data_IF_009910196954
#
_entry.id   IF_009910196954
#
_cell.length_a   1.000
_cell.length_b   1.000
_cell.length_c   1.000
_cell.angle_alpha   90.00
_cell.angle_beta   90.00
_cell.angle_gamma   90.00
#
_symmetry.space_group_name_H-M   'P 1'
#
loop_
_entity.id
_entity.type
_entity.pdbx_description
1 polymer ?
#
# COMPACT_ATOMS: atom_id res chain seq x y z
N UNK A 1 12.49 10.85 -0.10
CA UNK A 1 11.17 11.02 -1.23
C UNK A 1 10.86 9.61 -0.94
N UNK A 2 9.37 9.39 -0.41
CA UNK A 2 8.82 7.72 -0.36
C UNK A 2 8.27 7.79 -1.92
N UNK A 3 7.95 6.29 -1.15
CA UNK A 3 7.48 5.04 -2.13
C UNK A 3 6.72 4.16 -2.00
N UNK A 4 5.80 3.80 -2.85
CA UNK A 4 5.17 2.41 -2.63
C UNK A 4 5.89 1.50 -4.05
N UNK A 5 6.26 0.19 -3.14
CA UNK A 5 6.40 -0.76 -3.66
C UNK A 5 5.48 -2.29 -3.60
N UNK A 6 5.51 -2.98 -4.41
CA UNK A 6 4.33 -3.92 -4.82
C UNK A 6 5.35 -5.13 -5.16
N UNK A 7 5.71 -6.45 -4.50
CA UNK A 7 6.05 -7.60 -4.90
C UNK A 7 5.42 -8.89 -4.44
N UNK A 8 5.80 -9.61 -5.37
CA UNK A 8 5.36 -10.95 -5.92
C UNK A 8 5.96 -11.86 -6.12
N UNK A 9 6.13 -12.78 -5.40
CA UNK A 9 7.45 -14.02 -5.44
C UNK A 9 9.01 -13.12 -5.38
N UNK A 10 9.94 -12.71 -6.71
CA UNK A 10 10.95 -12.60 -7.04
C UNK A 10 11.04 -11.05 -7.68
N UNK A 11 9.57 -10.89 -8.12
CA UNK A 11 9.20 -9.64 -8.98
C UNK A 11 9.00 -8.79 -7.96
N UNK A 12 9.46 -7.24 -8.19
CA UNK A 12 9.15 -6.21 -7.30
C UNK A 12 9.38 -4.80 -8.33
N UNK A 13 8.23 -4.24 -8.21
CA UNK A 13 8.03 -3.12 -8.83
C UNK A 13 8.02 -1.83 -7.88
N UNK A 14 8.49 -0.18 -8.36
CA UNK A 14 8.86 0.55 -7.19
C UNK A 14 8.02 2.38 -7.64
N UNK A 15 7.13 2.47 -7.24
CA UNK A 15 6.59 3.44 -7.80
C UNK A 15 7.29 4.87 -6.96
N UNK A 16 8.21 5.79 -7.43
CA UNK A 16 8.39 6.85 -6.76
C UNK A 16 8.21 7.93 -7.31
N UNK A 17 7.44 8.36 -8.07
CA UNK A 17 6.46 9.44 -9.07
C UNK A 17 4.98 9.23 -8.71
N UNK A 18 4.45 8.86 -7.43
CA UNK A 18 3.03 9.39 -7.57
C UNK A 18 2.78 10.54 -7.98
N UNK A 19 1.54 10.47 -8.84
CA UNK A 19 0.88 11.87 -9.45
C UNK A 19 -0.88 11.13 -9.10
N UNK A 20 -1.47 12.56 -8.98
CA UNK A 20 -2.78 12.68 -9.10
C UNK A 20 -3.23 12.24 -7.47
N UNK A 21 -4.24 12.64 -6.87
CA UNK A 21 -4.25 12.76 -5.25
C UNK A 21 -4.34 11.55 -4.86
N UNK A 22 -2.80 10.72 -4.16
CA UNK A 22 -2.67 9.78 -3.30
C UNK A 22 -3.65 9.98 -2.37
N UNK A 23 -4.81 9.02 -1.97
CA UNK A 23 -5.98 9.15 -1.06
C UNK A 23 -5.56 8.58 0.11
N UNK A 24 -4.90 9.84 1.31
CA UNK A 24 -4.11 8.55 2.47
C UNK A 24 -5.38 7.97 3.13
N UNK A 25 -4.68 6.47 3.45
CA UNK A 25 -5.39 5.72 4.21
C UNK A 25 -6.19 7.03 5.75
N UNK A 26 -7.16 6.45 5.90
CA UNK A 26 -8.38 7.17 6.92
C UNK A 26 -7.61 7.15 7.87
N UNK A 27 -7.37 8.62 8.27
CA UNK A 27 -6.89 8.71 9.61
C UNK A 27 -7.75 8.35 10.47
N UNK A 28 -6.95 7.84 11.91
CA UNK A 28 -7.30 6.80 13.21
C UNK A 28 -7.86 8.45 14.10
N UNK A 29 -9.00 7.91 14.70
CA UNK A 29 -9.32 8.97 15.37
C UNK A 29 -8.39 8.45 16.85
N UNK A 30 -7.11 9.87 17.67
CA UNK A 30 -6.27 9.65 18.49
C UNK A 30 -6.87 8.66 20.12
N UNK A 31 -8.04 9.22 20.51
CA UNK A 31 -8.80 8.50 21.54
C UNK A 31 -9.66 7.75 21.99
N UNK A 32 -9.93 7.15 22.15
CA UNK A 32 -10.77 5.89 22.52
C UNK A 32 -11.88 6.18 22.99
N UNK A 33 -12.46 7.56 22.38
CA UNK A 33 -14.16 8.10 22.93
C UNK A 33 -14.90 8.05 21.70
N UNK A 34 -15.73 7.34 21.34
CA UNK A 34 -16.80 7.47 20.48
C UNK A 34 -16.35 7.98 18.85
N UNK A 35 -16.10 6.81 18.07
CA UNK A 35 -16.74 7.28 16.63
C UNK A 35 -17.75 6.93 16.04
N UNK A 36 -18.00 8.38 15.20
CA UNK A 36 -18.87 8.08 14.30
C UNK A 36 -18.73 7.79 13.06
N UNK A 37 -19.51 6.90 12.45
CA UNK A 37 -19.32 6.38 11.09
C UNK A 37 -19.80 7.40 10.25
N UNK A 38 -18.98 7.10 8.87
CA UNK A 38 -18.97 8.05 7.21
C UNK A 38 -20.80 8.69 7.60
N UNK A 39 -21.82 8.06 7.91
CA UNK A 39 -22.78 8.43 7.96
C UNK A 39 -23.56 8.66 9.04
N UNK A 40 -22.58 9.39 9.90
CA UNK A 40 -23.34 9.98 11.40
C UNK A 40 -23.78 8.95 12.40
N UNK A 41 -23.70 7.66 12.53
CA UNK A 41 -24.04 7.25 13.07
C UNK A 41 -23.36 6.84 14.39
N UNK A 42 -23.70 6.65 15.76
CA UNK A 42 -23.16 6.69 16.86
C UNK A 42 -22.79 5.18 17.07
N UNK A 43 -21.30 4.48 17.21
CA UNK A 43 -21.34 2.95 17.40
C UNK A 43 -20.91 2.80 18.90
N UNK A 44 -21.01 2.19 19.60
CA UNK A 44 -20.31 1.83 20.80
C UNK A 44 -19.47 0.76 20.81
N UNK A 45 -18.66 1.16 22.36
CA UNK A 45 -17.45 0.15 22.16
C UNK A 45 -17.06 -1.37 21.99
N UNK A 46 -16.68 -1.75 21.50
CA UNK A 46 -16.16 -2.99 20.96
C UNK A 46 -14.67 -3.01 20.46
N UNK A 47 -13.81 -3.91 20.17
CA UNK A 47 -12.98 -4.76 19.31
C UNK A 47 -13.00 -3.94 18.35
N UNK A 48 -12.01 -2.91 17.59
CA UNK A 48 -11.88 -2.11 16.76
C UNK A 48 -11.41 -2.61 15.73
N UNK A 49 -11.90 -3.32 15.14
CA UNK A 49 -11.58 -3.98 13.45
C UNK A 49 -10.90 -2.77 12.97
N UNK A 50 -9.66 -2.73 12.61
CA UNK A 50 -9.27 -1.91 10.94
C UNK A 50 -9.90 -1.98 9.98
N UNK A 51 -10.41 -1.37 9.57
CA UNK A 51 -11.18 -1.18 8.09
C UNK A 51 -9.54 -1.54 7.42
N UNK A 52 -9.99 -2.02 5.99
CA UNK A 52 -8.55 -2.37 5.13
C UNK A 52 -8.57 -1.07 4.72
N UNK A 53 -6.93 -1.29 4.25
CA UNK A 53 -6.26 -0.12 3.47
C UNK A 53 -6.74 -0.23 2.79
N UNK A 54 -6.98 1.06 1.59
CA UNK A 54 -7.19 1.21 -0.22
C UNK A 54 -6.27 2.39 -0.09
N UNK A 55 -5.24 1.83 -1.20
CA UNK A 55 -4.79 2.52 -2.08
C UNK A 55 -4.94 2.79 -3.39
N UNK A 56 -5.21 4.06 -3.55
CA UNK A 56 -5.58 4.39 -4.88
C UNK A 56 -4.17 5.76 -5.58
N UNK A 57 -3.72 5.03 -6.54
CA UNK A 57 -2.58 5.71 -7.06
C UNK A 57 -2.51 5.99 -8.31
N UNK A 58 -1.91 7.10 -9.21
CA UNK A 58 -1.53 7.34 -10.81
C UNK A 58 0.60 7.39 -10.15
N UNK A 59 1.28 6.60 -11.46
CA UNK A 59 2.59 6.85 -11.42
C UNK A 59 2.82 6.87 -12.80
N UNK A 60 4.49 7.62 -13.15
CA UNK A 60 4.84 7.30 -14.32
C UNK A 60 5.59 5.84 -13.90
N UNK A 61 5.80 5.09 -14.76
CA UNK A 61 6.70 3.90 -15.05
C UNK A 61 7.58 4.30 -16.18
N UNK A 62 8.54 3.97 -15.95
CA UNK A 62 9.34 3.54 -17.00
C UNK A 62 9.03 2.00 -17.45
N UNK A 63 9.27 2.04 -19.52
CA UNK A 63 8.74 0.67 -20.04
C UNK A 63 9.14 -0.48 -19.44
N UNK A 64 10.57 -0.50 -18.90
CA UNK A 64 10.36 -1.92 -18.32
C UNK A 64 9.95 -2.20 -16.59
N UNK A 65 9.58 -1.45 -16.02
CA UNK A 65 8.89 -1.12 -14.82
C UNK A 65 7.40 -1.13 -15.49
N UNK A 66 6.73 -0.97 -16.03
CA UNK A 66 5.56 -1.29 -16.80
C UNK A 66 5.45 -2.59 -17.17
N UNK A 67 6.51 -3.49 -17.57
CA UNK A 67 6.26 -4.70 -17.69
C UNK A 67 6.38 -5.33 -16.63
N UNK A 68 7.25 -5.36 -15.67
CA UNK A 68 7.50 -6.12 -14.43
C UNK A 68 5.93 -5.64 -13.74
N UNK A 69 5.20 -5.08 -13.54
CA UNK A 69 3.77 -4.39 -13.35
C UNK A 69 3.03 -5.49 -13.87
N UNK A 70 2.89 -5.29 -15.52
CA UNK A 70 2.07 -6.19 -16.28
C UNK A 70 2.30 -7.73 -15.65
N UNK A 71 3.88 -7.78 -15.64
CA UNK A 71 3.89 -9.28 -15.16
C UNK A 71 3.71 -9.59 -13.21
N UNK A 72 3.43 -8.93 -12.85
CA UNK A 72 3.49 -9.15 -11.71
C UNK A 72 1.62 -9.24 -11.76
N UNK A 73 0.54 -8.54 -11.85
CA UNK A 73 -0.70 -8.40 -12.39
C UNK A 73 -1.22 -9.78 -12.88
N UNK A 74 -0.69 -10.27 -14.01
CA UNK A 74 -0.72 -11.26 -14.98
C UNK A 74 -0.44 -12.47 -14.37
N UNK A 75 0.61 -12.53 -13.15
CA UNK A 75 0.81 -13.90 -12.06
C UNK A 75 -0.46 -13.94 -10.75
N UNK A 76 -0.25 -12.50 -10.46
CA UNK A 76 -1.85 -12.15 -9.75
C UNK A 76 -2.99 -12.96 -10.54
N UNK A 77 -3.32 -12.13 -11.12
CA UNK A 77 -4.83 -13.00 -11.69
C UNK A 77 -4.68 -14.88 -12.02
N UNK A 78 -3.93 -15.05 -12.27
CA UNK A 78 -3.26 -16.39 -12.36
C UNK A 78 -4.03 -17.36 -11.55
N UNK A 79 -3.33 -16.83 -10.22
CA UNK A 79 -2.62 -17.48 -9.19
C UNK A 79 -3.90 -17.45 -8.21
N UNK A 80 -4.84 -16.28 -8.37
CA UNK A 80 -6.24 -15.94 -8.26
C UNK A 80 -7.40 -16.91 -8.95
N UNK A 81 -7.32 -16.68 -10.18
CA UNK A 81 -8.18 -18.24 -10.60
C UNK A 81 -8.39 -18.96 -10.41
N UNK A 82 -6.98 -19.58 -10.38
CA UNK A 82 -6.43 -20.99 -9.08
C UNK A 82 -6.63 -21.24 -8.42
N UNK A 83 -6.88 -20.19 -7.30
CA UNK A 83 -7.70 -20.13 -6.18
C UNK A 83 -6.21 -21.12 -5.19
N UNK A 84 -5.28 -20.47 -5.57
CA UNK A 84 -3.76 -20.40 -5.03
C UNK A 84 -3.46 -19.43 -4.07
N UNK A 85 -3.37 -19.91 -3.03
CA UNK A 85 -2.99 -18.86 -1.58
C UNK A 85 -1.73 -18.18 -2.23
N UNK A 86 -1.94 -17.00 -2.65
CA UNK A 86 -0.48 -15.78 -2.63
C UNK A 86 -1.25 -14.53 -2.21
N UNK A 87 0.15 -14.21 -1.59
CA UNK A 87 0.37 -12.56 -1.36
C UNK A 87 1.15 -11.97 -1.93
N UNK A 88 0.55 -10.72 -2.00
CA UNK A 88 1.54 -9.75 -2.43
C UNK A 88 2.11 -9.06 -1.31
N UNK A 89 3.45 -8.61 -1.43
CA UNK A 89 3.68 -7.25 -0.26
C UNK A 89 3.62 -5.96 -0.91
N UNK A 90 2.77 -5.23 -0.06
CA UNK A 90 3.04 -4.23 -0.29
C UNK A 90 3.53 -3.54 0.79
N UNK A 91 5.10 -2.15 0.52
CA UNK A 91 5.60 -1.50 1.11
C UNK A 91 5.34 -0.08 0.76
N UNK A 92 4.71 1.15 1.95
CA UNK A 92 4.47 1.86 2.18
C UNK A 92 5.65 2.90 2.89
N UNK A 93 6.08 3.56 2.22
CA UNK A 93 7.18 4.93 2.85
C UNK A 93 6.45 6.06 2.21
N UNK A 94 5.05 6.23 1.85
CA UNK A 94 4.35 8.23 2.00
C UNK A 94 4.28 7.75 3.63
N UNK A 95 3.03 6.93 4.04
CA UNK A 95 2.65 7.01 5.51
C UNK A 95 3.35 6.65 6.50
N UNK A 96 3.67 7.35 7.87
CA UNK A 96 3.98 6.53 9.23
C UNK A 96 2.88 5.80 9.76
N UNK A 97 2.93 4.53 9.83
CA UNK A 97 1.81 4.12 10.97
C UNK A 97 2.45 4.51 12.15
N UNK A 98 1.29 4.68 13.27
CA UNK A 98 1.46 4.88 14.28
C UNK A 98 0.87 4.16 15.39
N UNK A 99 1.43 3.22 16.06
CA UNK A 99 0.92 2.02 17.32
C UNK A 99 1.39 2.62 18.64
N UNK A 100 0.98 2.51 19.33
CA UNK A 100 0.67 2.02 21.03
C UNK A 100 0.66 1.05 21.78
N UNK A 101 2.26 0.24 21.12
CA UNK A 101 2.67 -0.57 21.51
C UNK A 101 1.30 -2.00 21.68
N UNK A 102 2.65 -3.01 21.36
CA UNK A 102 3.26 -3.22 20.69
C UNK A 102 3.05 -3.21 19.04
N UNK A 103 4.23 -3.22 18.25
CA UNK A 103 4.49 -3.21 17.09
C UNK A 103 3.41 -4.07 16.07
N UNK A 104 2.10 -4.49 15.48
CA UNK A 104 1.62 -4.91 15.55
C UNK A 104 1.23 -5.78 13.42
N UNK A 105 2.63 -4.95 12.77
CA UNK A 105 3.31 -5.34 11.31
C UNK A 105 4.78 -4.92 11.64
N UNK A 106 5.01 -6.03 10.32
CA UNK A 106 6.38 -5.21 9.84
C UNK A 106 7.08 -4.20 9.62
N UNK A 107 8.19 -3.67 9.86
CA UNK A 107 8.59 -2.31 9.10
C UNK A 107 9.15 -2.78 7.42
N UNK A 108 8.72 -1.18 7.04
CA UNK A 108 9.36 -1.36 5.62
C UNK A 108 10.92 -1.62 5.14
N UNK A 109 11.50 -2.00 4.30
CA UNK A 109 13.26 -2.16 4.66
C UNK A 109 14.17 -0.94 4.46
N UNK A 110 15.11 -0.78 4.98
CA UNK A 110 15.77 0.49 4.65
C UNK A 110 16.23 0.94 3.11
N UNK A 111 16.19 2.51 3.01
CA UNK A 111 16.38 3.05 4.24
C UNK A 111 15.53 4.09 4.75
N UNK A 112 14.40 4.09 4.45
CA UNK A 112 13.83 5.05 5.02
C UNK A 112 12.68 4.55 6.52
N UNK A 113 13.20 3.30 6.72
CA UNK A 113 12.76 3.20 8.04
C UNK A 113 13.68 3.27 9.11
N UNK A 114 13.06 4.67 9.64
CA UNK A 114 12.96 5.14 10.99
C UNK A 114 11.93 4.04 11.83
N UNK A 115 12.07 3.65 12.93
CA UNK A 115 11.28 3.49 14.30
C UNK A 115 11.52 4.53 14.99
N UNK A 116 10.56 5.42 15.14
CA UNK A 116 10.55 6.49 16.17
C UNK A 116 9.61 6.27 17.26
N UNK A 117 10.19 6.01 18.61
CA UNK A 117 9.22 6.18 19.78
C UNK A 117 8.80 7.34 20.28
N UNK A 118 7.49 7.84 20.23
CA UNK A 118 7.22 9.11 20.74
C UNK A 118 5.95 9.10 21.94
N UNK A 119 6.84 8.91 23.15
CA UNK A 119 6.28 9.12 24.16
C UNK A 119 5.73 7.19 24.53
N UNK A 120 4.50 7.18 24.96
CA UNK A 120 4.10 5.19 24.95
C UNK A 120 3.45 4.66 23.14
N UNK A 121 3.96 5.36 22.01
CA UNK A 121 3.54 4.96 21.05
C UNK A 121 5.09 4.42 19.99
N UNK A 122 4.73 4.27 19.02
CA UNK A 122 6.21 3.92 17.59
C UNK A 122 5.66 4.22 16.25
N UNK A 123 6.15 5.11 16.03
CA UNK A 123 5.73 5.70 14.65
C UNK A 123 7.18 4.59 13.63
N UNK A 124 6.33 4.41 12.26
CA UNK A 124 7.10 3.49 11.32
C UNK A 124 6.56 3.75 10.11
N UNK A 125 7.50 3.19 8.88
CA UNK A 125 6.59 2.66 7.37
C UNK A 125 6.48 1.02 7.98
N UNK A 126 5.57 0.69 7.23
CA UNK A 126 5.40 -0.49 7.61
C UNK A 126 4.98 -1.27 5.90
N UNK A 127 4.69 -2.55 5.93
CA UNK A 127 4.90 -3.42 5.03
C UNK A 127 3.04 -3.97 5.64
N UNK A 128 2.47 -4.13 4.47
CA UNK A 128 1.11 -4.87 4.36
C UNK A 128 0.89 -6.39 3.58
N UNK A 129 0.05 -6.94 3.32
CA UNK A 129 -0.33 -7.89 2.47
C UNK A 129 -1.59 -6.83 1.71
N UNK A 130 -1.17 -7.42 0.53
CA UNK A 130 -2.39 -6.45 -0.20
C UNK A 130 -3.15 -7.31 -1.37
N UNK A 131 -3.99 -7.09 -2.01
CA UNK A 131 -5.01 -7.54 -3.61
C UNK A 131 -4.95 -6.45 -4.14
N UNK A 132 -4.66 -6.83 -5.52
CA UNK A 132 -5.06 -5.14 -6.55
C UNK A 132 -6.88 -5.68 -6.62
N UNK A 133 -7.32 -4.55 -5.75
CA UNK A 133 -8.63 -4.19 -5.89
C UNK A 133 -9.20 -3.99 -7.38
N UNK A 134 -8.63 -3.77 -7.92
CA UNK A 134 -8.53 -3.60 -9.78
C UNK A 134 -7.65 -3.72 -10.38
N UNK A 135 -7.27 -4.54 -11.32
CA UNK A 135 -6.52 -4.60 -12.30
C UNK A 135 -5.55 -3.19 -12.71
N UNK A 136 -4.01 -3.03 -12.81
CA UNK A 136 -3.25 -2.12 -12.90
C UNK A 136 -4.14 -1.50 -14.45
N UNK A 137 -3.88 -0.22 -14.63
CA UNK A 137 -4.02 0.29 -16.04
C UNK A 137 -3.36 0.99 -17.06
N UNK A 138 -3.16 0.85 -17.79
CA UNK A 138 -2.11 1.94 -18.74
C UNK A 138 -3.26 3.19 -19.06
N UNK A 139 -3.15 4.19 -18.61
CA UNK A 139 -3.84 5.43 -18.92
C UNK A 139 -3.17 6.03 -19.82
N UNK A 140 -1.95 6.51 -19.92
CA UNK A 140 -1.58 7.47 -21.57
C UNK A 140 -0.41 6.56 -21.47
N UNK A 141 0.56 6.81 -22.74
CA UNK A 141 1.87 6.46 -23.06
C UNK A 141 2.38 7.33 -23.83
N UNK A 142 3.56 7.32 -23.14
CA UNK A 142 4.46 9.12 -23.22
C UNK A 142 6.23 8.84 -23.57
N UNK A 143 7.00 10.07 -23.77
CA UNK A 143 7.87 10.06 -23.49
C UNK A 143 8.62 11.13 -22.32
N UNK A 144 9.46 10.63 -21.41
CA UNK A 144 10.31 11.25 -20.77
C UNK A 144 11.20 12.16 -21.35
N UNK A 145 11.39 13.54 -20.61
CA UNK A 145 12.52 14.41 -21.57
C UNK A 145 14.40 14.03 -21.91
N UNK A 146 13.98 12.58 -21.55
CA UNK A 146 15.72 12.18 -22.25
C UNK A 146 15.18 10.44 -23.37
N UNK A 147 13.67 11.09 -23.89
CA UNK A 147 13.33 10.03 -25.13
C UNK A 147 12.89 8.67 -24.55
N UNK A 148 13.03 8.16 -23.18
CA UNK A 148 12.77 7.07 -22.89
C UNK A 148 10.91 6.91 -22.76
N UNK A 149 10.78 5.50 -23.27
CA UNK A 149 9.17 5.55 -23.17
C UNK A 149 8.75 5.18 -21.67
N UNK A 150 7.72 6.02 -21.18
CA UNK A 150 6.92 6.04 -20.40
C UNK A 150 5.47 5.51 -20.33
N UNK A 151 5.27 4.94 -19.04
CA UNK A 151 3.52 4.86 -19.11
C UNK A 151 2.83 4.92 -17.78
N UNK A 152 2.06 6.37 -18.21
CA UNK A 152 0.96 6.47 -16.57
C UNK A 152 0.48 5.33 -16.18
N UNK A 153 0.80 5.03 -15.44
CA UNK A 153 -0.58 3.73 -14.80
C UNK A 153 -1.42 3.98 -13.83
N UNK A 154 -2.53 3.91 -13.33
CA UNK A 154 -3.49 3.65 -12.46
C UNK A 154 -3.33 2.15 -11.83
N UNK A 155 -3.06 2.30 -10.36
CA UNK A 155 -3.17 1.10 -9.65
C UNK A 155 -3.83 1.45 -8.24
N UNK A 156 -4.68 0.27 -7.90
CA UNK A 156 -5.43 0.04 -6.76
C UNK A 156 -5.31 -1.18 -6.05
N UNK A 157 -4.91 -0.99 -4.88
CA UNK A 157 -4.67 -1.95 -4.07
C UNK A 157 -5.70 -1.86 -2.89
N UNK A 158 -5.89 -2.88 -2.06
CA UNK A 158 -6.52 -2.98 -0.85
C UNK A 158 -5.67 -4.12 -0.20
N UNK A 159 -6.07 -3.56 1.34
CA UNK A 159 -5.46 -4.80 2.19
C UNK A 159 -5.72 -6.15 2.52
N UNK A 160 -5.03 -7.08 2.59
CA UNK A 160 -5.40 -7.99 2.97
C UNK A 160 -5.29 -7.98 4.62
N UNK A 161 -6.69 -8.24 5.21
CA UNK A 161 -6.87 -8.01 6.88
C UNK A 161 -5.74 -8.75 7.82
N UNK A 162 -5.63 -9.70 6.65
CA UNK A 162 -3.87 -10.52 7.04
C UNK A 162 -2.84 -9.66 7.59
N UNK A 163 -2.22 -9.31 8.89
CA UNK A 163 -1.24 -8.85 9.02
C UNK A 163 0.00 -9.18 8.94
N UNK A 164 1.20 -8.66 8.47
CA UNK A 164 2.45 -9.22 8.27
C UNK A 164 3.47 -9.21 9.61
N UNK A 165 3.92 -10.24 9.99
CA UNK A 165 4.53 -10.70 10.95
C UNK A 165 5.63 -9.88 11.24
N UNK A 166 5.36 -9.15 12.47
CA UNK A 166 7.04 -8.45 12.45
C UNK A 166 8.17 -9.85 12.67
N UNK A 167 9.25 -9.54 12.01
CA UNK A 167 10.48 -10.31 11.96
C UNK A 167 11.23 -9.79 12.84
#
# INVERSE_FOLDING_TARGET
MGYIAISLGTRTVTFRGIIGGFKPPRVRSAMPEIERSASGNTIVRGAVTELPHLWEFQSVLSKPDWLILEAIAFDYDERRRNFQDFKMLLTDTFFEHIERAPRTRATAPAPLNQVTTIGDSISYYAQFYALFAKMPEAVQTGRLSNSEECVVVSVILEEDVEKVSPT
#
